data_IF_932153887832
#
_entry.id   IF_932153887832
#
_cell.length_a   1.000
_cell.length_b   1.000
_cell.length_c   1.000
_cell.angle_alpha   90.00
_cell.angle_beta   90.00
_cell.angle_gamma   90.00
#
_symmetry.space_group_name_H-M   'P 1'
#
loop_
_entity.id
_entity.type
_entity.pdbx_description
1 polymer ?
#
# COMPACT_ATOMS: atom_id res chain seq x y z
N UNK A 1 5.00 4.55 5.26
CA UNK A 1 6.36 4.85 4.58
C UNK A 1 7.40 5.17 5.59
N UNK A 2 8.66 4.45 4.62
CA UNK A 2 9.99 4.07 4.85
C UNK A 2 10.74 5.63 4.07
N UNK A 3 10.96 6.72 5.17
CA UNK A 3 12.29 7.56 4.95
C UNK A 3 13.25 6.75 4.58
N UNK A 4 13.77 6.96 3.09
CA UNK A 4 15.33 6.55 2.44
C UNK A 4 16.26 7.23 2.83
N UNK A 5 16.09 8.57 2.73
CA UNK A 5 16.90 9.76 3.09
C UNK A 5 16.65 10.97 3.87
N UNK A 6 17.17 11.69 4.74
CA UNK A 6 16.93 13.15 5.18
C UNK A 6 18.24 13.69 4.22
N UNK A 7 17.62 14.87 3.70
CA UNK A 7 18.73 16.08 3.19
C UNK A 7 19.07 17.27 3.74
N UNK A 8 19.40 17.67 4.65
CA UNK A 8 19.79 19.21 4.86
C UNK A 8 20.32 20.40 3.76
N UNK A 9 19.05 21.01 3.19
CA UNK A 9 19.33 21.99 2.28
C UNK A 9 20.49 22.83 2.62
N UNK A 10 20.28 23.16 3.85
CA UNK A 10 21.34 24.14 4.71
C UNK A 10 21.77 23.93 5.93
N UNK A 11 23.32 23.97 6.59
CA UNK A 11 23.28 23.24 7.80
C UNK A 11 23.67 24.67 8.31
N UNK A 12 23.85 25.96 7.95
CA UNK A 12 23.60 27.27 8.23
C UNK A 12 23.07 28.27 7.66
N UNK A 13 22.46 29.03 7.98
CA UNK A 13 21.59 30.41 7.51
C UNK A 13 22.96 30.71 6.23
N UNK A 14 22.23 31.24 5.27
CA UNK A 14 23.07 31.71 4.14
C UNK A 14 22.36 33.50 3.80
N UNK A 15 23.01 34.44 3.74
CA UNK A 15 22.10 35.96 4.08
C UNK A 15 20.45 36.14 4.20
N UNK A 16 19.74 36.36 3.43
CA UNK A 16 18.77 36.11 3.88
C UNK A 16 18.07 35.11 3.91
N UNK A 17 18.43 34.20 3.60
CA UNK A 17 17.94 32.81 3.92
C UNK A 17 17.72 32.15 5.64
N UNK A 18 17.12 32.18 6.34
CA UNK A 18 17.06 31.60 7.79
C UNK A 18 16.82 30.14 7.98
N UNK A 19 16.91 29.41 6.58
CA UNK A 19 16.24 27.80 7.57
C UNK A 19 17.26 26.93 7.95
N UNK A 20 18.21 27.47 7.93
CA UNK A 20 19.54 27.10 8.62
C UNK A 20 19.61 25.94 9.81
N UNK A 21 19.96 25.22 10.02
CA UNK A 21 20.22 24.60 11.43
C UNK A 21 20.99 25.19 12.80
N UNK A 22 21.77 26.21 11.85
CA UNK A 22 23.03 27.33 12.74
C UNK A 22 22.65 28.65 12.01
N UNK A 23 23.25 29.71 13.19
CA UNK A 23 23.13 30.72 12.13
C UNK A 23 24.06 31.04 11.23
N UNK A 24 24.30 31.75 10.68
CA UNK A 24 25.40 32.37 9.94
C UNK A 24 26.49 32.79 10.45
N UNK A 25 26.51 33.27 11.86
CA UNK A 25 27.83 32.88 12.31
C UNK A 25 28.41 31.48 12.84
N UNK A 26 27.07 30.89 13.14
CA UNK A 26 27.35 29.31 13.72
C UNK A 26 27.39 29.49 15.39
N UNK A 27 27.25 30.78 15.86
CA UNK A 27 26.75 30.83 17.26
C UNK A 27 25.98 30.20 17.39
N UNK A 28 24.27 30.32 17.14
CA UNK A 28 23.52 29.63 17.97
C UNK A 28 23.00 28.68 16.92
N UNK A 29 22.80 27.02 17.53
CA UNK A 29 22.49 25.78 17.14
C UNK A 29 20.56 26.16 17.45
N UNK A 30 20.17 26.54 16.51
CA UNK A 30 18.33 26.67 16.40
C UNK A 30 17.66 25.36 16.83
N UNK A 31 17.83 24.29 16.40
CA UNK A 31 17.06 22.82 16.64
C UNK A 31 17.68 22.15 17.92
N UNK A 32 18.87 22.41 18.26
CA UNK A 32 19.76 21.55 19.33
C UNK A 32 20.23 20.52 18.66
N UNK A 33 21.45 20.22 19.27
CA UNK A 33 22.30 18.53 18.44
C UNK A 33 21.42 17.62 18.84
N UNK A 34 21.07 17.20 20.33
CA UNK A 34 20.63 16.29 20.74
C UNK A 34 19.43 16.01 19.88
N UNK A 35 18.49 17.03 19.87
CA UNK A 35 17.23 16.63 18.73
C UNK A 35 17.65 16.25 17.56
N UNK A 36 18.54 16.63 17.18
CA UNK A 36 18.79 16.52 15.46
C UNK A 36 19.22 15.04 15.21
N UNK A 37 20.44 14.98 16.27
CA UNK A 37 20.47 13.21 16.14
C UNK A 37 20.04 12.49 16.94
N UNK A 38 18.97 12.70 18.07
CA UNK A 38 17.61 11.64 18.03
C UNK A 38 16.81 11.60 17.04
N UNK A 39 16.86 12.50 16.05
CA UNK A 39 15.87 12.33 14.93
C UNK A 39 16.17 11.55 13.93
N UNK A 40 17.52 11.86 13.46
CA UNK A 40 18.37 11.57 12.78
C UNK A 40 18.78 9.51 12.73
N UNK A 41 19.16 9.20 14.75
CA UNK A 41 18.99 7.80 15.05
C UNK A 41 17.50 7.28 14.87
N UNK A 42 16.57 7.89 15.12
CA UNK A 42 15.14 7.24 14.94
C UNK A 42 15.12 7.14 13.79
N UNK A 43 15.41 7.70 12.65
CA UNK A 43 15.18 7.95 10.95
C UNK A 43 16.10 6.95 10.51
N UNK A 44 17.29 6.56 10.51
CA UNK A 44 18.38 5.41 10.88
C UNK A 44 17.61 4.23 11.19
N UNK A 45 17.41 4.07 12.21
CA UNK A 45 17.02 2.47 13.43
C UNK A 45 15.36 2.39 12.77
N UNK A 46 14.95 2.98 12.65
CA UNK A 46 13.30 2.80 12.53
C UNK A 46 13.30 2.29 10.85
N UNK A 47 14.05 0.68 10.66
CA UNK A 47 13.50 0.35 9.61
C UNK A 47 12.13 -0.39 9.66
N UNK A 48 11.39 -0.31 8.27
CA UNK A 48 9.98 -0.40 8.17
C UNK A 48 10.28 -1.77 7.58
N UNK A 49 10.05 -2.88 8.39
CA UNK A 49 9.86 -4.16 7.42
C UNK A 49 8.63 -5.15 7.04
N UNK A 50 8.84 -5.54 5.78
CA UNK A 50 7.16 -5.58 5.73
C UNK A 50 7.13 -6.92 5.59
N UNK A 51 6.26 -7.92 6.32
CA UNK A 51 5.97 -9.15 6.34
C UNK A 51 4.79 -9.90 5.48
N UNK A 52 5.18 -10.15 4.33
CA UNK A 52 3.65 -10.51 3.53
C UNK A 52 3.00 -11.63 3.80
N UNK A 53 1.80 -11.35 4.89
CA UNK A 53 0.72 -12.11 5.21
C UNK A 53 -0.52 -12.22 4.04
N UNK A 54 -0.39 -11.83 3.00
CA UNK A 54 -1.43 -11.50 1.42
C UNK A 54 -0.09 -11.68 0.33
N UNK A 55 0.96 -12.76 -0.04
CA UNK A 55 1.39 -12.33 -1.31
C UNK A 55 1.18 -11.35 -2.03
N UNK A 56 1.78 -10.16 -3.24
CA UNK A 56 1.32 -9.31 -3.93
C UNK A 56 2.26 -10.20 -5.11
N UNK A 57 1.73 -9.89 -6.70
CA UNK A 57 2.48 -10.56 -7.37
C UNK A 57 3.42 -10.05 -8.16
N UNK A 58 4.36 -9.15 -7.11
CA UNK A 58 5.82 -8.47 -7.48
C UNK A 58 6.79 -9.85 -7.36
N UNK A 59 6.70 -10.48 -6.56
CA UNK A 59 7.80 -11.52 -7.03
C UNK A 59 7.00 -12.59 -7.49
N UNK A 60 6.00 -12.96 -6.97
CA UNK A 60 5.56 -14.22 -7.88
C UNK A 60 3.58 -14.30 -7.98
N UNK A 61 3.81 -14.91 -9.42
CA UNK A 61 1.88 -14.79 -9.81
C UNK A 61 1.74 -15.64 -8.92
N UNK A 62 0.24 -14.45 -8.36
CA UNK A 62 -0.93 -14.55 -7.29
C UNK A 62 -2.14 -14.89 -8.66
N UNK A 63 -2.72 -15.90 -8.28
CA UNK A 63 -4.15 -16.06 -9.13
C UNK A 63 -5.09 -15.11 -8.53
N UNK A 64 -6.03 -14.40 -9.38
CA UNK A 64 -7.29 -13.47 -8.93
C UNK A 64 -8.40 -14.23 -9.43
N UNK A 65 -9.39 -14.14 -8.71
CA UNK A 65 -11.07 -13.80 -9.62
C UNK A 65 -11.34 -12.84 -10.30
N UNK A 66 -11.67 -12.35 -11.35
CA UNK A 66 -11.66 -10.98 -11.53
C UNK A 66 -12.87 -11.22 -12.48
N UNK A 67 -13.59 -9.89 -13.21
CA UNK A 67 -14.47 -9.39 -14.03
C UNK A 67 -14.08 -7.47 -14.65
N UNK A 68 -14.56 -8.01 -15.71
CA UNK A 68 -14.11 -6.52 -16.23
C UNK A 68 -15.72 -6.03 -16.69
N UNK A 69 -16.70 -6.78 -15.99
CA UNK A 69 -18.34 -6.35 -16.54
C UNK A 69 -18.61 -6.04 -14.55
N UNK A 70 -19.66 -4.58 -14.56
CA UNK A 70 -20.24 -4.30 -13.54
C UNK A 70 -20.69 -5.68 -12.47
N UNK A 71 -20.08 -5.85 -11.80
CA UNK A 71 -21.18 -7.05 -11.00
C UNK A 71 -22.18 -6.47 -10.24
N UNK A 72 -22.90 -6.71 -9.96
CA UNK A 72 -24.59 -6.93 -9.36
C UNK A 72 -24.42 -7.38 -7.77
N UNK A 73 -25.15 -6.24 -6.88
CA UNK A 73 -25.25 -6.92 -5.18
C UNK A 73 -23.85 -6.78 -4.33
N UNK A 74 -23.49 -6.95 -3.77
CA UNK A 74 -22.38 -6.92 -2.67
C UNK A 74 -21.10 -8.01 -2.77
N UNK A 75 -20.81 -7.97 -4.07
CA UNK A 75 -19.92 -8.33 -4.89
C UNK A 75 -18.40 -8.04 -3.89
N UNK A 76 -18.11 -7.36 -2.87
CA UNK A 76 -17.11 -7.10 -1.86
C UNK A 76 -17.20 -7.97 -0.77
N UNK A 77 -18.33 -8.86 -1.02
CA UNK A 77 -18.84 -9.19 0.35
C UNK A 77 -18.39 -11.18 0.32
N UNK A 78 -18.25 -11.84 1.46
CA UNK A 78 -18.02 -13.04 1.82
C UNK A 78 -18.19 -14.21 1.19
N UNK A 79 -19.93 -13.95 0.94
CA UNK A 79 -20.78 -14.83 0.92
C UNK A 79 -20.90 -14.64 -0.88
N UNK A 80 -20.23 -13.64 -1.41
CA UNK A 80 -20.71 -13.24 -3.01
C UNK A 80 -20.08 -15.20 -4.12
N UNK A 81 -21.05 -14.85 -4.88
CA UNK A 81 -20.53 -16.27 -5.79
C UNK A 81 -19.96 -15.80 -6.83
N UNK A 82 -18.34 -15.98 -6.47
CA UNK A 82 -17.50 -15.48 -8.30
C UNK A 82 -16.86 -16.76 -8.72
N UNK A 83 -17.62 -17.94 -8.73
CA UNK A 83 -17.54 -18.82 -9.78
C UNK A 83 -17.16 -18.47 -11.16
N UNK A 84 -18.39 -17.80 -11.64
CA UNK A 84 -18.63 -17.27 -12.83
C UNK A 84 -16.98 -16.37 -13.41
N UNK A 85 -16.64 -15.84 -12.50
CA UNK A 85 -15.58 -14.38 -13.12
C UNK A 85 -14.33 -15.29 -13.29
N UNK A 86 -13.73 -14.43 -14.44
CA UNK A 86 -12.39 -15.50 -14.64
C UNK A 86 -11.48 -15.31 -13.97
N UNK A 87 -10.71 -16.25 -14.25
CA UNK A 87 -8.80 -16.34 -12.81
C UNK A 87 -8.22 -15.98 -14.19
N UNK A 88 -7.35 -14.71 -13.44
CA UNK A 88 -5.75 -14.39 -14.16
C UNK A 88 -4.95 -13.99 -13.08
N UNK A 89 -3.53 -14.15 -13.62
CA UNK A 89 -2.46 -13.75 -12.59
C UNK A 89 -2.82 -12.36 -12.27
N UNK A 90 -2.49 -11.70 -11.09
CA UNK A 90 -2.02 -10.07 -10.40
C UNK A 90 -1.09 -9.65 -11.54
N UNK A 91 -1.07 -8.63 -11.17
CA UNK A 91 -0.33 -7.61 -12.04
C UNK A 91 -1.45 -7.29 -13.58
N UNK A 92 -2.47 -7.03 -13.49
CA UNK A 92 -3.43 -6.31 -13.67
C UNK A 92 -3.37 -5.17 -14.57
N UNK A 93 -3.18 -4.95 -16.08
CA UNK A 93 -2.99 -3.55 -16.92
C UNK A 93 -2.63 -3.73 -17.94
N UNK A 94 -2.15 -2.66 -18.36
CA UNK A 94 -1.87 -2.52 -19.77
C UNK A 94 -0.48 -2.29 -20.21
N UNK A 95 -0.06 -2.99 -21.06
CA UNK A 95 1.29 -3.01 -21.10
C UNK A 95 1.94 -1.53 -21.87
N UNK A 96 3.24 -1.40 -21.11
CA UNK A 96 3.87 -0.35 -21.23
C UNK A 96 3.28 0.67 -20.12
N UNK A 97 2.61 0.51 -18.70
CA UNK A 97 2.02 1.06 -17.76
C UNK A 97 3.51 0.94 -17.08
N UNK A 98 3.93 2.40 -16.66
CA UNK A 98 5.49 2.69 -15.70
C UNK A 98 5.34 2.05 -14.57
N UNK A 99 6.62 0.79 -14.08
CA UNK A 99 6.69 -0.20 -13.03
C UNK A 99 5.96 -0.95 -13.29
N UNK A 100 4.94 -0.98 -14.59
CA UNK A 100 3.87 -2.22 -13.74
C UNK A 100 4.36 -3.85 -14.81
N UNK A 101 4.27 -4.88 -13.72
CA UNK A 101 4.77 -5.92 -14.05
C UNK A 101 3.51 -6.79 -15.12
N UNK A 102 2.88 -6.58 -16.18
CA UNK A 102 1.62 -6.91 -16.41
C UNK A 102 1.57 -8.38 -17.11
N UNK A 103 0.88 -9.21 -16.12
CA UNK A 103 0.44 -10.42 -16.34
C UNK A 103 -0.34 -11.31 -16.67
N UNK A 104 -1.51 -10.39 -16.28
CA UNK A 104 -2.91 -10.21 -17.18
C UNK A 104 -3.57 -8.72 -17.77
N UNK A 105 -3.35 -8.93 -19.18
CA UNK A 105 -4.06 -7.99 -19.63
C UNK A 105 -5.15 -7.59 -19.61
N UNK A 106 -5.53 -6.19 -18.71
CA UNK A 106 -6.50 -5.41 -18.65
C UNK A 106 -6.94 -3.91 -19.32
N UNK A 107 -7.27 -3.63 -20.29
CA UNK A 107 -7.76 -2.30 -21.12
C UNK A 107 -9.25 -1.95 -21.34
N UNK A 108 -10.19 -2.43 -20.30
CA UNK A 108 -11.13 -1.82 -19.58
C UNK A 108 -10.97 -0.66 -19.12
N UNK A 109 -12.45 0.00 -18.88
CA UNK A 109 -11.83 1.41 -17.61
C UNK A 109 -12.31 0.80 -16.75
N UNK A 110 -13.12 -0.21 -16.20
CA UNK A 110 -13.04 -0.71 -14.50
C UNK A 110 -12.65 -2.20 -14.97
N UNK A 111 -12.14 -2.93 -13.47
CA UNK A 111 -12.04 -4.33 -12.79
C UNK A 111 -12.25 -3.97 -11.74
N UNK A 112 -12.99 -5.12 -11.06
CA UNK A 112 -13.03 -5.96 -10.27
C UNK A 112 -12.43 -7.35 -9.73
N UNK A 113 -11.83 -7.50 -8.60
CA UNK A 113 -11.12 -8.58 -8.65
C UNK A 113 -11.50 -9.03 -7.10
N UNK A 114 -11.25 -10.11 -7.06
CA UNK A 114 -11.49 -10.94 -5.21
C UNK A 114 -10.18 -11.67 -5.40
N UNK A 115 -10.19 -12.50 -3.84
CA UNK A 115 -9.02 -13.38 -3.28
C UNK A 115 -9.54 -13.61 -2.51
N UNK A 116 -9.41 -14.82 -1.96
CA UNK A 116 -9.40 -15.72 -0.56
C UNK A 116 -8.54 -15.70 -0.06
N UNK A 117 -7.91 -15.56 1.07
CA UNK A 117 -6.66 -15.95 1.77
C UNK A 117 -7.06 -16.05 3.57
N UNK A 118 -6.25 -16.80 4.04
CA UNK A 118 -6.34 -17.58 5.46
C UNK A 118 -5.21 -16.71 6.30
N UNK A 119 -5.56 -16.25 7.39
CA UNK A 119 -4.72 -15.42 8.36
C UNK A 119 -4.47 -16.71 9.50
N UNK A 120 -3.30 -16.73 9.76
CA UNK A 120 -3.33 -17.61 11.25
C UNK A 120 -3.40 -16.60 12.86
N UNK A 121 -2.80 -17.14 13.68
CA UNK A 121 -3.30 -16.24 14.91
C UNK A 121 -2.68 -14.84 14.29
N UNK A 122 -3.46 -13.63 15.14
CA UNK A 122 -2.96 -12.21 15.25
C UNK A 122 -3.52 -11.91 16.09
N UNK A 123 -2.52 -11.04 17.15
CA UNK A 123 -2.73 -10.33 17.95
C UNK A 123 -3.90 -8.79 17.59
N UNK A 124 -4.61 -8.29 18.28
CA UNK A 124 -5.07 -7.27 17.99
C UNK A 124 -3.90 -5.95 17.89
N UNK A 125 -2.84 -5.70 18.48
CA UNK A 125 -1.52 -4.86 18.17
C UNK A 125 -1.23 -5.62 16.51
N UNK A 126 -0.92 -7.11 16.84
CA UNK A 126 -0.57 -7.20 14.86
C UNK A 126 -1.47 -6.69 13.63
N UNK A 127 -2.90 -6.94 13.97
CA UNK A 127 -3.56 -6.51 12.92
C UNK A 127 -3.22 -4.93 12.92
N UNK A 128 -3.84 -4.25 14.41
CA UNK A 128 -3.10 -2.94 14.25
C UNK A 128 -2.10 -2.21 12.94
N UNK A 129 -0.63 -2.91 12.58
CA UNK A 129 0.06 -3.15 11.53
C UNK A 129 -0.29 -3.86 10.65
N UNK A 130 -1.29 -4.46 10.72
CA UNK A 130 -1.75 -4.51 8.74
C UNK A 130 -1.58 -3.19 7.82
N UNK A 131 -1.36 -3.71 6.78
CA UNK A 131 -1.56 -2.20 5.65
C UNK A 131 -1.59 -3.05 4.68
N UNK A 132 -2.02 -2.36 3.13
CA UNK A 132 -1.77 -2.87 2.38
C UNK A 132 -0.39 -2.50 1.47
N UNK A 133 -0.05 -3.42 0.37
CA UNK A 133 1.19 -3.59 -0.19
C UNK A 133 0.70 -3.68 -1.72
N UNK A 134 0.69 -2.05 -2.48
CA UNK A 134 -0.32 -1.89 -3.75
C UNK A 134 0.63 -1.60 -4.46
N UNK A 135 0.52 -1.75 -5.66
CA UNK A 135 0.86 -0.69 -6.93
C UNK A 135 -0.54 -0.65 -7.96
N UNK A 136 -1.11 0.79 -8.06
CA UNK A 136 -2.34 1.06 -8.53
C UNK A 136 -2.11 1.81 -9.83
N UNK A 137 -2.77 2.16 -10.28
CA UNK A 137 -2.84 3.28 -11.74
C UNK A 137 -4.46 2.68 -12.81
N UNK A 138 -5.27 3.57 -12.17
CA UNK A 138 -5.20 4.50 -11.19
C UNK A 138 -6.45 4.86 -9.60
N UNK A 139 -7.13 5.12 -10.18
CA UNK A 139 -8.21 5.33 -8.54
C UNK A 139 -8.44 3.58 -8.36
N UNK A 140 -8.75 3.03 -6.97
CA UNK A 140 -9.13 1.92 -5.96
C UNK A 140 -9.91 2.04 -5.17
N UNK A 141 -10.76 1.20 -4.82
CA UNK A 141 -11.16 1.19 -3.49
C UNK A 141 -11.34 -0.72 -2.91
N UNK A 142 -10.53 -0.51 -2.15
CA UNK A 142 -10.02 -2.13 -1.40
C UNK A 142 -10.90 -2.50 -0.24
N UNK A 143 -12.06 -3.12 0.10
CA UNK A 143 -12.76 -4.16 0.37
C UNK A 143 -12.07 -5.30 1.64
N UNK A 144 -12.37 -5.79 2.67
CA UNK A 144 -11.79 -6.61 3.37
C UNK A 144 -13.21 -7.17 4.28
N UNK A 145 -13.40 -8.22 3.84
CA UNK A 145 -14.54 -9.19 4.06
C UNK A 145 -16.33 -8.18 4.25
N UNK A 146 -16.46 -7.62 2.90
CA UNK A 146 -17.49 -6.84 2.77
C UNK A 146 -17.05 -5.02 3.42
N UNK A 147 -16.11 -4.66 4.21
CA UNK A 147 -16.06 -3.44 4.74
C UNK A 147 -14.69 -2.52 3.69
N UNK A 148 -15.43 -1.50 3.47
CA UNK A 148 -14.57 -0.70 2.72
C UNK A 148 -13.42 -0.32 3.75
N UNK A 149 -11.92 -0.52 3.44
CA UNK A 149 -11.26 -0.47 4.06
C UNK A 149 -9.54 0.54 3.60
N UNK A 150 -9.56 0.78 2.08
CA UNK A 150 -9.13 1.97 1.85
C UNK A 150 -9.96 2.09 0.49
N UNK A 151 -9.55 3.60 0.61
CA UNK A 151 -9.77 4.30 -1.18
C UNK A 151 -8.69 5.18 -1.37
N UNK A 152 -8.26 4.77 -2.75
CA UNK A 152 -6.86 5.57 -3.25
C UNK A 152 -7.08 5.99 -4.35
N UNK A 153 -6.59 7.09 -4.33
CA UNK A 153 -6.67 8.05 -5.44
C UNK A 153 -5.48 8.30 -6.34
N UNK A 154 -5.81 8.44 -8.17
CA UNK A 154 -4.48 9.13 -8.51
C UNK A 154 -3.24 7.33 -9.03
N UNK A 155 -2.36 7.53 -9.02
CA UNK A 155 -1.14 6.74 -9.57
C UNK A 155 -0.65 6.65 -8.61
N UNK A 156 0.60 5.18 -8.79
CA UNK A 156 1.97 4.94 -8.36
C UNK A 156 2.37 4.61 -9.57
N UNK A 157 4.10 4.78 -9.84
CA UNK A 157 4.76 3.90 -10.16
C UNK A 157 5.44 2.54 -9.58
N UNK A 158 5.42 2.39 -8.80
CA UNK A 158 5.94 1.58 -7.47
C UNK A 158 5.02 0.70 -6.71
N UNK A 159 4.87 -0.13 -5.99
CA UNK A 159 4.43 -0.48 -4.81
C UNK A 159 4.94 0.07 -3.34
N UNK A 160 3.34 0.42 -3.09
CA UNK A 160 3.41 1.85 -1.86
C UNK A 160 2.66 0.84 -0.69
N UNK A 161 3.02 1.47 0.27
CA UNK A 161 2.07 0.79 1.56
C UNK A 161 0.93 2.05 2.08
N UNK A 162 -0.20 1.25 2.03
CA UNK A 162 -1.52 1.90 1.79
C UNK A 162 -2.26 1.93 3.33
N UNK A 163 -2.52 2.67 4.49
CA UNK A 163 -2.86 1.96 5.75
C UNK A 163 -4.79 1.70 5.60
N UNK A 164 -4.83 0.68 6.52
CA UNK A 164 -6.24 0.07 6.56
C UNK A 164 -7.21 0.67 7.05
N UNK A 165 -8.14 1.60 7.02
CA UNK A 165 -8.93 1.92 8.39
C UNK A 165 -9.27 1.19 9.31
N UNK A 166 -9.97 1.85 10.03
CA UNK A 166 -9.86 1.19 11.64
C UNK A 166 -11.56 0.28 11.43
N UNK A 167 -12.10 -0.15 10.41
CA UNK A 167 -13.29 -0.72 10.40
C UNK A 167 -12.24 -1.43 9.35
N UNK A 168 -12.23 -1.30 8.01
CA UNK A 168 -11.31 -2.42 7.81
C UNK A 168 -10.83 -3.53 8.35
N UNK A 169 -9.62 -3.03 9.26
CA UNK A 169 -8.70 -3.29 10.32
C UNK A 169 -9.57 -4.84 11.47
N UNK A 170 -10.69 -4.00 11.61
CA UNK A 170 -11.94 -4.68 12.78
C UNK A 170 -12.62 -6.05 12.19
N UNK A 171 -12.57 -5.70 10.82
CA UNK A 171 -13.25 -6.87 9.63
C UNK A 171 -12.49 -7.63 9.68
N UNK A 172 -11.47 -7.89 9.82
CA UNK A 172 -10.56 -9.13 9.37
C UNK A 172 -10.32 -10.45 10.58
N UNK A 173 -10.66 -11.10 10.50
CA UNK A 173 -10.47 -12.55 10.90
C UNK A 173 -9.54 -12.90 10.83
N UNK A 174 -8.97 -13.13 12.66
CA UNK A 174 -7.55 -13.92 12.79
C UNK A 174 -8.23 -15.24 13.17
N UNK A 175 -6.89 -16.14 12.64
CA UNK A 175 -7.90 -17.50 12.90
C UNK A 175 -8.48 -18.21 11.25
N UNK A 176 -8.83 -17.55 10.71
CA UNK A 176 -10.15 -17.59 9.65
C UNK A 176 -9.76 -17.20 8.31
N UNK A 177 -10.37 -17.78 7.23
CA UNK A 177 -11.08 -17.09 6.48
C UNK A 177 -10.99 -15.47 5.99
N UNK A 178 -10.89 -15.01 5.11
CA UNK A 178 -10.94 -13.63 4.68
C UNK A 178 -11.37 -13.02 3.31
N UNK A 179 -11.48 -12.46 2.93
CA UNK A 179 -11.99 -12.37 1.32
C UNK A 179 -11.24 -10.68 1.00
N UNK A 180 -10.12 -10.51 0.15
CA UNK A 180 -10.13 -9.07 -0.27
C UNK A 180 -11.08 -8.63 -1.77
N UNK A 181 -11.07 -7.35 -1.99
CA UNK A 181 -12.19 -7.21 -2.99
C UNK A 181 -11.66 -5.92 -3.37
N UNK A 182 -11.13 -5.86 -4.92
CA UNK A 182 -11.38 -4.28 -5.27
C UNK A 182 -11.38 -4.30 -6.45
N UNK A 183 -11.93 -2.52 -6.48
CA UNK A 183 -12.10 -2.24 -7.58
C UNK A 183 -11.52 -1.11 -7.91
N UNK A 184 -10.95 -0.92 -9.57
CA UNK A 184 -9.94 -0.43 -9.87
C UNK A 184 -10.91 0.18 -11.36
N UNK A 185 -10.32 1.60 -11.04
CA UNK A 185 -11.05 2.74 -12.28
C UNK A 185 -10.06 3.24 -12.89
N UNK A 186 -10.06 2.81 -14.07
CA UNK A 186 -8.98 4.11 -15.47
C UNK A 186 -9.86 5.17 -15.28
N UNK A 187 -8.88 5.86 -15.52
CA UNK A 187 -9.18 7.40 -15.93
C UNK A 187 -8.48 7.93 -17.38
N UNK A 188 -7.01 7.76 -17.24
CA UNK A 188 -6.51 8.33 -18.11
C UNK A 188 -4.81 7.57 -18.28
N UNK A 189 -4.35 7.59 -19.20
CA UNK A 189 -2.62 7.96 -19.09
C UNK A 189 -2.19 6.23 -19.23
N UNK A 190 -1.18 5.12 -17.99
CA UNK A 190 -1.02 3.86 -17.77
C UNK A 190 -2.50 3.55 -16.98
N UNK A 191 -2.31 1.76 -17.29
CA UNK A 191 -3.37 1.06 -16.52
C UNK A 191 -2.95 -0.12 -14.92
N UNK A 192 -2.65 -0.09 -13.87
CA UNK A 192 -2.11 -1.14 -13.36
C UNK A 192 -2.97 -1.61 -12.22
N UNK A 193 -2.82 -2.73 -11.58
CA UNK A 193 -3.79 -3.05 -10.36
C UNK A 193 -2.61 -4.32 -9.85
N UNK A 194 -2.10 -4.41 -9.09
CA UNK A 194 -1.56 -5.56 -7.61
C UNK A 194 -1.38 -4.61 -6.64
N UNK A 195 -2.25 -6.04 -5.47
CA UNK A 195 -2.20 -5.59 -4.32
C UNK A 195 -1.93 -7.20 -3.33
N UNK A 196 -1.16 -6.65 -1.90
CA UNK A 196 -1.41 -8.03 -0.90
C UNK A 196 -1.52 -7.17 -0.03
N UNK A 197 -1.18 -7.89 1.47
CA UNK A 197 -1.06 -7.30 2.68
C UNK A 197 -0.07 -7.90 3.43
N UNK A 198 0.59 -6.49 4.01
CA UNK A 198 1.69 -7.35 4.85
C UNK A 198 1.44 -6.28 6.30
N UNK A 199 2.29 -7.16 6.97
CA UNK A 199 2.78 -6.87 8.91
C UNK A 199 3.67 -5.49 8.43
N UNK A 200 3.42 -4.67 9.47
CA UNK A 200 4.85 -3.29 9.59
C UNK A 200 5.18 -3.65 10.87
N UNK A 201 6.64 -4.04 10.86
CA UNK A 201 7.11 -4.03 11.60
C UNK A 201 8.48 -2.88 11.49
N UNK A 202 8.93 -2.99 12.56
CA UNK A 202 10.14 -1.95 12.76
C UNK A 202 10.98 -2.61 13.71
N UNK A 203 11.40 -3.96 13.68
CA UNK A 203 12.16 -4.97 13.57
C UNK A 203 11.97 -6.22 12.55
N UNK A 204 13.47 -6.63 12.35
CA UNK A 204 13.40 -7.89 11.10
C UNK A 204 12.88 -9.13 11.76
N UNK A 205 11.65 -9.64 11.28
CA UNK A 205 11.01 -10.39 11.47
C UNK A 205 11.85 -11.84 10.72
#
# INVERSE_FOLDING_TARGET
MGLSAAVYTEITDVEIELNGLLTYDREINKAGTEKILASNLKAINDNLYLKEVLPSSQKTAINWKYTITAPTGDWFGESFNDAAWKTGQAGFGSRGTPGGNIKTVWNSKDIWMRQDFTLGELSDEAKGKLALYIHHDEDCEVYINGVLAATISGFTSAYTVVPINADGKAAIKANGKNVIAIHCKQTAGGQYIDAGLSLLSNTKL
#
